data_IF_462609072451
#
_entry.id   IF_462609072451
#
_cell.length_a   1.000
_cell.length_b   1.000
_cell.length_c   1.000
_cell.angle_alpha   90.00
_cell.angle_beta   90.00
_cell.angle_gamma   90.00
#
_symmetry.space_group_name_H-M   'P 1'
#
loop_
_entity.id
_entity.type
_entity.pdbx_description
1 polymer ?
#
# COMPACT_ATOMS: atom_id res chain seq x y z
N UNK A 1 -11.22 17.24 -17.06
CA UNK A 1 -11.85 16.07 -16.75
C UNK A 1 -10.83 15.30 -18.23
N UNK A 2 -9.79 14.49 -17.48
CA UNK A 2 -9.67 13.38 -18.56
C UNK A 2 -10.69 12.51 -19.05
N UNK A 3 -10.97 12.81 -20.93
CA UNK A 3 -11.78 12.62 -21.64
C UNK A 3 -10.82 11.41 -22.37
N UNK A 4 -9.79 11.62 -22.60
CA UNK A 4 -8.91 11.68 -23.58
C UNK A 4 -8.69 9.98 -24.19
N UNK A 5 -8.99 9.23 -23.47
CA UNK A 5 -9.21 7.72 -24.13
C UNK A 5 -10.39 7.22 -23.76
N UNK A 6 -11.52 7.69 -23.96
CA UNK A 6 -12.86 7.08 -24.27
C UNK A 6 -13.54 7.98 -25.31
N UNK A 7 -13.99 6.68 -25.99
CA UNK A 7 -14.96 6.44 -27.33
C UNK A 7 -16.16 7.24 -26.36
N UNK A 8 -16.54 8.58 -27.12
CA UNK A 8 -17.43 9.47 -27.07
C UNK A 8 -18.51 8.77 -28.12
N UNK A 9 -20.05 8.42 -27.29
CA UNK A 9 -20.88 7.79 -28.45
C UNK A 9 -21.80 9.48 -29.00
N UNK A 10 -21.48 9.67 -30.09
CA UNK A 10 -22.35 11.26 -30.70
C UNK A 10 -23.93 11.31 -30.75
N UNK A 11 -24.27 9.88 -30.52
CA UNK A 11 -25.71 9.90 -30.15
C UNK A 11 -26.10 10.71 -29.05
N UNK A 12 -25.27 9.83 -27.64
CA UNK A 12 -26.38 10.03 -26.82
C UNK A 12 -24.91 11.08 -26.02
N UNK A 13 -24.05 11.57 -26.39
CA UNK A 13 -22.89 11.73 -25.58
C UNK A 13 -21.95 11.88 -24.60
N UNK A 14 -22.70 10.55 -24.28
CA UNK A 14 -22.21 9.39 -23.30
C UNK A 14 -20.66 8.92 -23.81
N UNK A 15 -19.88 9.02 -22.64
CA UNK A 15 -18.46 8.12 -22.53
C UNK A 15 -18.41 6.87 -22.60
N UNK A 16 -18.25 5.86 -23.50
CA UNK A 16 -17.80 4.21 -23.45
C UNK A 16 -16.42 4.66 -22.01
N UNK A 17 -16.42 3.42 -21.32
CA UNK A 17 -15.48 3.21 -20.25
C UNK A 17 -15.58 1.48 -19.75
N UNK A 18 -15.03 0.72 -21.08
CA UNK A 18 -15.35 -0.36 -20.99
C UNK A 18 -16.37 -1.21 -20.53
N UNK A 19 -16.12 -0.91 -19.19
CA UNK A 19 -17.53 -1.90 -18.54
C UNK A 19 -18.66 -1.03 -18.08
N UNK A 20 -18.49 0.17 -18.30
CA UNK A 20 -19.78 1.42 -17.60
C UNK A 20 -19.78 2.52 -18.91
N UNK A 21 -21.30 2.73 -19.30
CA UNK A 21 -21.19 4.30 -20.18
C UNK A 21 -21.16 5.33 -19.08
N UNK A 22 -20.28 6.55 -19.17
CA UNK A 22 -20.51 7.77 -18.37
C UNK A 22 -20.98 8.53 -18.83
N UNK A 23 -22.32 9.47 -18.26
CA UNK A 23 -22.98 10.60 -18.74
C UNK A 23 -22.06 11.98 -18.04
N UNK A 24 -21.18 12.53 -18.76
CA UNK A 24 -20.82 13.83 -18.63
C UNK A 24 -21.99 14.87 -17.44
N UNK A 25 -23.08 14.84 -18.43
CA UNK A 25 -24.26 15.69 -18.01
C UNK A 25 -25.09 15.36 -16.38
N UNK A 26 -24.56 14.04 -15.99
CA UNK A 26 -25.11 13.89 -14.88
C UNK A 26 -23.79 13.37 -13.58
N UNK A 27 -22.76 13.56 -14.20
CA UNK A 27 -21.34 13.15 -13.58
C UNK A 27 -21.43 11.55 -12.85
N UNK A 28 -22.47 10.49 -13.30
CA UNK A 28 -22.19 9.65 -12.97
C UNK A 28 -22.49 8.56 -14.31
N UNK A 29 -22.08 7.24 -13.54
CA UNK A 29 -22.26 5.89 -14.82
C UNK A 29 -23.77 5.54 -15.05
N UNK A 30 -23.99 5.08 -16.17
CA UNK A 30 -25.89 4.82 -16.33
C UNK A 30 -25.76 3.32 -15.81
N UNK A 31 -25.08 2.52 -15.18
CA UNK A 31 -25.16 1.20 -14.50
C UNK A 31 -24.47 1.44 -13.07
N UNK A 32 -25.05 0.30 -12.45
CA UNK A 32 -24.29 0.00 -10.81
C UNK A 32 -22.74 -0.60 -11.11
N UNK A 33 -21.84 -0.18 -10.18
CA UNK A 33 -20.85 -0.91 -10.27
C UNK A 33 -20.80 -2.14 -10.05
N UNK A 34 -20.30 -3.45 -10.87
CA UNK A 34 -20.80 -4.72 -10.86
C UNK A 34 -19.72 -5.08 -9.50
N UNK A 35 -18.57 -4.16 -9.39
CA UNK A 35 -18.11 -4.29 -7.78
C UNK A 35 -18.62 -3.98 -6.53
N UNK A 36 -20.12 -3.15 -6.79
CA UNK A 36 -21.46 -2.83 -5.77
C UNK A 36 -20.76 -1.56 -4.97
N UNK A 37 -21.08 -1.36 -3.68
CA UNK A 37 -20.92 -0.40 -3.26
C UNK A 37 -19.52 0.02 -2.33
N UNK A 38 -18.92 -1.11 -2.39
CA UNK A 38 -17.10 -1.17 -2.20
C UNK A 38 -16.12 -0.50 -2.85
N UNK A 39 -15.63 0.41 -2.62
CA UNK A 39 -15.68 1.06 -0.90
C UNK A 39 -15.61 2.49 -0.94
N UNK A 40 -16.53 3.18 -0.82
CA UNK A 40 -16.77 4.23 0.06
C UNK A 40 -17.35 5.87 -1.59
N UNK A 41 -18.14 5.07 -2.70
CA UNK A 41 -18.69 5.78 -3.67
C UNK A 41 -20.16 6.18 -2.89
N UNK A 42 -20.48 7.52 -2.86
CA UNK A 42 -22.00 7.63 -2.25
C UNK A 42 -22.81 7.12 -3.13
N UNK A 43 -22.61 6.63 -4.25
CA UNK A 43 -23.76 5.69 -5.36
C UNK A 43 -23.06 4.77 -5.81
N UNK A 44 -23.90 3.02 -6.17
CA UNK A 44 -23.01 2.43 -7.05
C UNK A 44 -22.98 3.31 -8.73
N UNK A 45 -23.25 4.02 -8.76
CA UNK A 45 -23.39 5.12 -10.37
C UNK A 45 -22.18 5.94 -10.12
N UNK A 46 -21.50 6.29 -8.79
CA UNK A 46 -20.58 7.48 -8.73
C UNK A 46 -19.34 7.28 -9.23
N UNK A 47 -18.82 7.91 -9.82
CA UNK A 47 -17.35 7.93 -10.67
C UNK A 47 -16.15 7.77 -9.94
N UNK A 48 -16.06 8.92 -8.99
CA UNK A 48 -15.11 8.86 -8.14
C UNK A 48 -14.85 9.55 -7.33
N UNK A 49 -14.55 9.67 -6.18
CA UNK A 49 -14.54 11.01 -4.90
C UNK A 49 -13.67 12.15 -4.99
N UNK A 50 -12.83 12.07 -6.17
CA UNK A 50 -11.98 13.29 -5.87
C UNK A 50 -11.60 13.11 -7.86
N UNK A 51 -12.71 13.31 -8.76
CA UNK A 51 -12.22 13.54 -10.28
C UNK A 51 -10.67 14.33 -10.65
N UNK A 52 -10.25 14.76 -10.05
CA UNK A 52 -9.05 16.11 -9.84
C UNK A 52 -7.56 14.99 -9.54
N UNK A 53 -8.08 14.15 -8.93
CA UNK A 53 -6.69 13.11 -8.82
C UNK A 53 -7.34 11.95 -9.10
N UNK A 54 -7.86 11.13 -9.55
CA UNK A 54 -8.94 10.02 -9.48
C UNK A 54 -9.25 9.89 -11.38
N UNK A 55 -9.17 9.00 -11.72
CA UNK A 55 -9.25 8.39 -12.88
C UNK A 55 -9.75 6.93 -12.82
N UNK A 56 -11.23 6.97 -13.31
CA UNK A 56 -12.12 5.16 -13.72
C UNK A 56 -11.47 4.85 -14.41
N UNK A 57 -10.61 4.21 -14.97
CA UNK A 57 -10.03 3.58 -16.36
C UNK A 57 -10.63 2.78 -17.08
N UNK A 58 -11.43 1.86 -15.94
CA UNK A 58 -11.84 0.54 -16.67
C UNK A 58 -13.79 0.86 -16.41
N UNK A 59 -14.17 1.81 -16.28
CA UNK A 59 -15.55 1.63 -15.36
C UNK A 59 -15.82 1.17 -13.95
N UNK A 60 -14.72 0.90 -13.22
CA UNK A 60 -14.77 -0.36 -12.25
C UNK A 60 -14.47 0.46 -11.07
N UNK A 61 -14.03 1.64 -10.70
CA UNK A 61 -13.09 2.33 -9.53
C UNK A 61 -11.83 2.71 -9.97
N UNK A 62 -11.23 3.73 -8.91
CA UNK A 62 -10.11 4.33 -9.22
C UNK A 62 -9.20 3.20 -9.40
N UNK A 63 -8.04 2.91 -10.35
CA UNK A 63 -7.23 1.99 -10.59
C UNK A 63 -5.83 1.87 -9.97
N UNK A 64 -5.56 0.78 -9.35
CA UNK A 64 -4.26 -0.12 -8.51
C UNK A 64 -2.93 0.41 -9.05
N UNK A 65 -3.17 0.52 -10.79
CA UNK A 65 -2.34 1.16 -11.42
C UNK A 65 -1.62 2.88 -11.78
N UNK A 66 -2.75 3.31 -11.43
CA UNK A 66 -2.85 5.01 -11.53
C UNK A 66 -2.76 5.43 -10.13
N UNK A 67 -3.20 4.87 -9.30
CA UNK A 67 -2.53 5.16 -7.99
C UNK A 67 -0.82 4.75 -7.43
N UNK A 68 -0.08 3.90 -7.98
CA UNK A 68 1.33 3.43 -7.97
C UNK A 68 1.97 4.15 -9.31
N UNK A 69 1.67 4.58 -10.23
CA UNK A 69 2.03 5.26 -11.43
C UNK A 69 3.28 6.07 -11.06
N UNK A 70 3.43 6.76 -9.68
CA UNK A 70 4.71 7.39 -9.76
C UNK A 70 5.55 6.30 -8.47
N UNK A 71 6.78 5.94 -8.94
CA UNK A 71 7.79 5.25 -8.52
C UNK A 71 8.52 5.32 -7.49
N UNK A 72 8.31 6.31 -6.81
CA UNK A 72 9.26 7.03 -5.56
C UNK A 72 9.36 6.64 -3.77
N UNK A 73 8.54 5.24 -3.55
CA UNK A 73 8.82 4.80 -2.16
C UNK A 73 9.31 3.25 -2.42
N UNK A 74 10.24 3.70 -1.04
CA UNK A 74 11.28 2.46 -0.70
C UNK A 74 11.15 1.67 0.34
N UNK A 75 10.91 0.60 0.39
CA UNK A 75 10.16 -0.12 1.53
C UNK A 75 12.24 -0.89 2.26
N UNK A 76 12.00 -0.49 3.77
CA UNK A 76 12.75 -0.66 4.24
C UNK A 76 13.05 -1.54 5.82
N UNK A 77 14.12 -2.21 6.34
CA UNK A 77 13.81 -2.87 7.57
C UNK A 77 15.10 -2.66 8.37
N UNK A 78 15.05 -3.28 9.45
CA UNK A 78 16.06 -3.17 11.01
C UNK A 78 16.37 -4.43 10.92
N UNK A 79 17.33 -4.85 11.19
CA UNK A 79 17.47 -6.42 11.31
C UNK A 79 18.50 -6.53 13.09
N UNK A 80 18.23 -6.68 13.91
CA UNK A 80 19.04 -7.38 15.01
C UNK A 80 18.94 -8.78 15.21
N UNK A 81 20.11 -9.23 15.28
CA UNK A 81 19.99 -10.95 15.83
C UNK A 81 19.58 -11.88 14.90
N UNK A 82 19.67 -11.17 13.20
CA UNK A 82 19.13 -12.10 12.24
C UNK A 82 17.74 -11.71 12.22
N UNK A 83 16.96 -11.29 13.06
CA UNK A 83 15.55 -10.80 12.67
C UNK A 83 15.31 -9.71 12.15
N UNK A 84 13.93 -9.56 11.38
CA UNK A 84 13.88 -8.33 11.45
C UNK A 84 12.80 -7.48 12.87
N UNK A 85 13.16 -6.17 12.92
CA UNK A 85 13.00 -5.79 14.18
C UNK A 85 11.73 -4.56 13.85
N UNK A 86 11.87 -4.05 12.43
CA UNK A 86 11.07 -2.72 12.21
C UNK A 86 11.03 -3.01 10.63
N UNK A 87 10.00 -2.61 9.85
CA UNK A 87 9.50 -2.20 8.34
C UNK A 87 9.24 -1.05 8.49
N UNK A 88 9.68 -0.24 7.40
CA UNK A 88 8.97 0.62 6.99
C UNK A 88 8.81 1.30 5.49
N UNK A 89 8.63 2.31 5.14
CA UNK A 89 8.30 2.92 3.79
C UNK A 89 8.75 4.29 3.90
N UNK A 90 9.66 4.76 2.77
CA UNK A 90 9.96 6.09 2.99
C UNK A 90 9.77 6.58 1.41
N UNK A 91 10.42 8.29 0.66
CA UNK A 91 10.46 8.67 -0.10
C UNK A 91 12.12 9.35 -0.05
N UNK A 92 12.66 8.83 0.93
CA UNK A 92 13.95 9.52 1.40
C UNK A 92 14.58 8.70 2.20
N UNK A 93 15.36 7.72 1.78
CA UNK A 93 16.11 6.55 2.77
C UNK A 93 16.72 6.85 3.47
N UNK A 94 17.55 8.40 2.84
CA UNK A 94 18.99 8.67 3.75
C UNK A 94 18.55 9.59 5.11
N UNK A 95 17.46 10.50 4.66
CA UNK A 95 17.08 11.41 5.82
C UNK A 95 16.36 10.54 6.60
N UNK A 96 15.47 9.64 6.46
CA UNK A 96 14.62 8.60 7.50
C UNK A 96 15.41 7.97 8.29
N UNK A 97 16.65 7.46 7.44
CA UNK A 97 18.16 6.48 8.48
C UNK A 97 18.24 7.40 9.78
N UNK A 98 18.86 9.00 9.06
CA UNK A 98 19.16 9.72 10.13
C UNK A 98 18.03 9.99 11.31
N UNK A 99 16.84 10.35 10.79
CA UNK A 99 15.66 10.49 11.87
C UNK A 99 15.47 9.01 12.75
N UNK A 100 15.75 8.05 12.02
CA UNK A 100 15.71 6.66 12.96
C UNK A 100 16.85 6.75 14.12
N UNK A 101 17.81 7.01 13.48
CA UNK A 101 19.42 7.04 14.57
C UNK A 101 19.15 8.03 15.16
N UNK A 102 18.42 9.47 15.58
CA UNK A 102 18.32 10.23 16.57
C UNK A 102 17.30 9.57 17.38
N UNK A 103 16.16 9.33 16.86
CA UNK A 103 15.05 8.69 17.82
C UNK A 103 14.84 7.77 18.47
N UNK A 104 15.82 6.50 17.80
CA UNK A 104 15.69 5.14 17.98
C UNK A 104 17.22 4.75 18.04
N UNK A 105 18.22 5.32 18.77
CA UNK A 105 19.61 5.06 18.17
C UNK A 105 20.15 3.54 18.80
N UNK A 106 19.78 2.94 19.55
CA UNK A 106 19.99 1.46 19.80
C UNK A 106 18.79 0.36 19.36
N UNK A 107 17.85 0.84 18.66
CA UNK A 107 17.13 -0.35 17.87
C UNK A 107 17.03 -0.01 16.60
N UNK A 108 17.41 1.13 15.84
CA UNK A 108 17.85 1.20 14.48
C UNK A 108 18.99 2.67 14.47
N UNK A 109 19.93 1.98 14.59
CA UNK A 109 21.23 2.55 14.32
C UNK A 109 21.73 3.31 12.97
N UNK A 110 22.64 3.93 13.01
CA UNK A 110 23.14 4.97 12.15
C UNK A 110 23.65 3.74 10.78
N UNK A 111 23.45 3.41 10.15
CA UNK A 111 23.95 2.39 8.62
C UNK A 111 22.94 1.20 8.74
N UNK A 112 22.61 0.92 10.09
CA UNK A 112 21.75 0.08 10.32
C UNK A 112 20.02 -0.25 9.36
N UNK A 113 19.86 0.75 8.48
CA UNK A 113 18.94 0.33 7.52
C UNK A 113 19.09 -0.44 6.31
N UNK A 114 18.11 -1.43 6.04
CA UNK A 114 18.32 -1.97 5.13
C UNK A 114 17.55 -1.85 3.92
N UNK A 115 17.41 -1.32 2.76
CA UNK A 115 16.86 -0.98 1.74
C UNK A 115 16.16 -1.89 1.01
N UNK A 116 15.67 -2.69 0.96
CA UNK A 116 14.91 -4.32 0.01
C UNK A 116 14.34 -3.76 -1.56
N UNK A 117 14.26 -2.52 -1.83
CA UNK A 117 13.89 -2.18 -3.26
C UNK A 117 14.60 -0.88 -3.59
N UNK A 118 16.07 -1.04 -3.26
CA UNK A 118 16.72 -0.16 -3.13
C UNK A 118 17.13 0.97 -4.95
N UNK A 119 17.14 -0.52 -6.20
CA UNK A 119 17.31 -0.23 -7.59
C UNK A 119 15.94 -0.38 -8.26
N UNK A 120 14.73 -0.34 -7.67
CA UNK A 120 13.22 -0.54 -8.02
C UNK A 120 12.26 0.33 -7.71
N UNK A 121 12.16 1.34 -7.06
CA UNK A 121 11.50 2.47 -6.13
C UNK A 121 9.69 1.21 -6.72
N UNK A 122 9.38 1.49 -5.67
CA UNK A 122 7.53 1.39 -5.62
C UNK A 122 6.64 2.09 -5.88
N UNK A 123 5.87 2.08 -6.26
CA UNK A 123 4.22 2.99 -6.16
C UNK A 123 3.92 3.26 -4.61
N UNK A 124 3.06 4.38 -4.24
CA UNK A 124 2.66 4.02 -2.93
C UNK A 124 2.14 3.20 -2.41
N UNK A 125 1.34 2.44 -3.08
CA UNK A 125 0.51 1.44 -2.59
C UNK A 125 0.83 0.11 -2.96
N UNK A 126 2.12 -0.05 -3.58
CA UNK A 126 2.39 -1.43 -3.85
C UNK A 126 3.62 -1.67 -2.79
N UNK A 127 4.46 -0.51 -2.24
CA UNK A 127 5.28 -0.06 -0.80
C UNK A 127 4.35 -0.72 0.33
N UNK A 128 3.48 0.06 0.20
CA UNK A 128 2.29 -0.31 1.61
C UNK A 128 1.80 -1.70 1.53
N UNK A 129 1.33 -2.18 0.56
CA UNK A 129 1.12 -3.71 0.57
C UNK A 129 2.40 -4.90 0.97
N UNK A 130 3.67 -4.33 0.52
CA UNK A 130 5.18 -5.03 0.78
C UNK A 130 4.95 -4.88 2.25
N UNK A 131 4.85 -3.56 2.72
CA UNK A 131 4.95 -3.32 3.85
C UNK A 131 3.99 -3.85 5.19
N UNK A 132 2.91 -4.10 4.88
CA UNK A 132 1.44 -4.53 4.98
C UNK A 132 1.87 -5.85 5.44
N UNK A 133 2.45 -6.64 4.19
CA UNK A 133 2.58 -8.06 4.25
C UNK A 133 3.65 -8.61 4.96
N UNK A 134 4.73 -8.15 5.19
CA UNK A 134 6.04 -7.98 5.90
C UNK A 134 5.56 -8.55 7.20
N UNK A 135 4.65 -6.82 7.78
CA UNK A 135 3.91 -6.62 9.02
C UNK A 135 2.97 -7.95 9.62
N UNK A 136 2.23 -8.62 8.67
CA UNK A 136 1.68 -9.52 8.97
C UNK A 136 2.08 -10.94 9.41
N UNK A 137 3.01 -11.27 8.25
CA UNK A 137 3.76 -12.50 8.41
C UNK A 137 4.91 -12.17 9.81
N UNK A 138 5.62 -11.35 9.78
CA UNK A 138 6.42 -11.57 10.71
C UNK A 138 6.06 -10.99 12.31
N UNK A 139 4.75 -10.97 12.09
CA UNK A 139 3.74 -11.08 13.81
C UNK A 139 3.20 -12.14 14.00
N UNK A 140 3.00 -12.95 12.77
CA UNK A 140 2.50 -14.35 12.86
C UNK A 140 3.51 -15.55 13.62
N UNK A 141 4.85 -15.05 13.09
CA UNK A 141 5.61 -15.50 13.67
C UNK A 141 6.32 -14.99 14.52
N UNK A 142 5.89 -14.05 15.64
CA UNK A 142 5.58 -14.26 16.80
C UNK A 142 4.23 -14.24 17.85
N UNK A 143 4.80 -14.65 18.80
CA UNK A 143 3.44 -14.56 19.75
C UNK A 143 2.32 -13.32 19.73
N UNK A 144 1.23 -13.15 19.07
CA UNK A 144 0.79 -12.25 19.26
C UNK A 144 0.52 -11.84 21.18
N UNK A 145 0.75 -10.57 21.39
CA UNK A 145 -0.15 -10.30 22.58
C UNK A 145 0.62 -10.64 24.16
N UNK A 146 2.01 -10.08 23.96
CA UNK A 146 2.82 -9.81 24.76
C UNK A 146 3.05 -8.30 25.05
N UNK A 147 2.99 -7.91 25.99
CA UNK A 147 3.59 -6.32 26.36
C UNK A 147 5.30 -6.31 25.93
N UNK A 148 5.65 -4.92 25.73
CA UNK A 148 6.86 -4.85 25.71
C UNK A 148 7.55 -5.04 26.77
N UNK A 149 6.52 -4.84 27.99
CA UNK A 149 7.38 -5.50 29.38
C UNK A 149 8.21 -6.55 29.32
N UNK A 150 6.68 -7.94 28.84
CA UNK A 150 6.94 -9.41 29.13
C UNK A 150 7.54 -10.03 28.03
N UNK A 151 7.93 -9.03 27.00
CA UNK A 151 9.52 -9.18 26.01
C UNK A 151 10.42 -9.50 26.70
N UNK A 152 10.40 -8.06 27.04
CA UNK A 152 12.18 -8.20 27.63
C UNK A 152 12.45 -9.15 28.45
N UNK A 153 11.17 -8.96 29.77
CA UNK A 153 11.25 -10.11 30.82
C UNK A 153 11.60 -11.79 30.22
N UNK A 154 11.01 -12.05 29.00
CA UNK A 154 11.48 -13.29 28.33
C UNK A 154 12.37 -13.09 27.47
N UNK A 155 13.43 -12.27 27.37
CA UNK A 155 14.54 -12.16 26.47
C UNK A 155 13.86 -12.68 25.04
N UNK A 156 13.48 -12.20 25.12
CA UNK A 156 12.82 -12.11 23.21
C UNK A 156 13.10 -10.75 22.86
N UNK A 157 14.03 -10.08 22.97
CA UNK A 157 14.46 -8.52 22.78
C UNK A 157 14.66 -8.50 21.40
N UNK A 158 15.20 -9.60 20.39
CA UNK A 158 16.29 -9.89 19.10
C UNK A 158 15.32 -10.67 18.74
N UNK A 159 14.19 -10.21 18.59
CA UNK A 159 12.76 -10.92 17.63
C UNK A 159 11.50 -9.99 17.65
N UNK A 160 11.21 -9.10 18.02
CA UNK A 160 10.21 -8.13 18.38
C UNK A 160 9.72 -7.01 16.88
N UNK A 161 8.79 -7.26 16.46
CA UNK A 161 8.68 -6.38 15.50
C UNK A 161 7.93 -4.74 16.26
N UNK A 162 9.04 -3.90 16.33
CA UNK A 162 8.04 -3.24 16.80
C UNK A 162 6.90 -1.94 16.05
N UNK A 163 6.61 -2.60 14.92
CA UNK A 163 5.31 -2.00 14.63
C UNK A 163 4.00 -2.17 15.16
N UNK A 164 3.88 -1.03 15.64
CA UNK A 164 2.74 -0.84 16.58
C UNK A 164 1.24 -0.69 15.36
N UNK A 165 1.16 -0.40 14.36
CA UNK A 165 0.53 0.45 13.40
C UNK A 165 0.99 -0.57 11.99
N UNK A 166 -0.46 -1.10 11.47
CA UNK A 166 -0.25 -1.50 10.19
C UNK A 166 -0.35 -0.69 9.21
N UNK A 167 0.13 -0.66 7.86
CA UNK A 167 0.68 0.12 6.71
C UNK A 167 -0.41 0.80 6.26
N UNK A 168 -1.63 -0.83 6.37
CA UNK A 168 -2.92 -0.23 5.63
C UNK A 168 -4.18 -0.96 6.21
N UNK A 169 -5.41 -0.28 6.72
CA UNK A 169 -6.09 -1.08 7.37
C UNK A 169 -7.09 -1.91 6.29
N UNK A 170 -7.79 -2.89 6.89
CA UNK A 170 -8.26 -3.82 6.18
C UNK A 170 -9.26 -3.56 5.75
N UNK A 171 -9.99 -2.53 6.05
CA UNK A 171 -10.72 -1.53 4.90
C UNK A 171 -10.60 -0.61 4.27
N UNK A 172 -9.01 -0.90 3.88
CA UNK A 172 -8.48 0.47 3.07
C UNK A 172 -8.62 -0.32 1.40
N UNK A 173 -9.66 0.53 0.49
CA UNK A 173 -9.81 0.14 -0.73
C UNK A 173 -8.37 -0.69 -1.75
N UNK A 174 -7.51 -0.41 -1.58
CA UNK A 174 -6.22 -1.38 -2.04
C UNK A 174 -5.79 -2.21 -0.86
N UNK A 175 -6.31 -2.61 0.09
CA UNK A 175 -6.13 -3.66 1.24
C UNK A 175 -5.50 -5.01 0.11
N UNK A 176 -6.32 -5.52 -0.56
CA UNK A 176 -6.46 -7.16 -0.68
C UNK A 176 -5.34 -6.84 -1.86
N UNK A 177 -6.11 -6.00 -3.50
CA UNK A 177 -4.93 -5.69 -4.07
C UNK A 177 -2.96 -5.82 -3.70
N UNK A 178 -2.99 -4.86 -2.36
CA UNK A 178 -1.72 -4.65 -2.20
C UNK A 178 -0.97 -5.35 -1.34
N UNK A 179 -1.59 -5.85 -0.35
CA UNK A 179 -1.48 -7.82 0.07
C UNK A 179 -1.17 -8.67 -1.01
N UNK A 180 -1.43 -8.72 -1.80
CA UNK A 180 -1.30 -9.97 -2.78
C UNK A 180 0.08 -9.93 -3.14
N UNK A 181 0.03 -8.33 -4.31
CA UNK A 181 1.02 -7.72 -4.48
C UNK A 181 2.30 -7.86 -3.70
N UNK A 182 2.45 -7.47 -2.29
CA UNK A 182 3.32 -7.80 -1.10
C UNK A 182 3.70 -8.82 -1.19
N UNK A 183 2.68 -9.90 -0.79
CA UNK A 183 3.03 -11.27 -0.90
C UNK A 183 4.17 -11.86 -2.12
N UNK A 184 3.90 -11.78 -3.67
CA UNK A 184 3.80 -12.25 -4.32
C UNK A 184 5.64 -11.32 -4.98
N UNK A 185 5.67 -10.50 -4.25
CA UNK A 185 6.65 -9.37 -4.15
C UNK A 185 8.12 -9.95 -3.56
N UNK A 186 7.53 -10.55 -2.25
CA UNK A 186 8.59 -10.62 -1.04
C UNK A 186 9.25 -12.16 -1.66
N UNK A 187 7.66 -13.11 -2.32
CA UNK A 187 8.54 -14.51 -2.66
C UNK A 187 9.00 -14.45 -4.14
N UNK A 188 8.80 -13.46 -4.84
CA UNK A 188 10.15 -13.40 -6.10
C UNK A 188 11.54 -12.54 -5.08
N UNK A 189 11.62 -11.72 -4.34
CA UNK A 189 12.63 -10.50 -4.63
C UNK A 189 13.47 -11.22 -3.11
N UNK A 190 12.89 -11.27 -1.73
CA UNK A 190 13.61 -12.23 -1.11
C UNK A 190 12.65 -13.00 0.43
N UNK A 191 12.73 -14.19 -0.37
CA UNK A 191 12.14 -15.21 0.13
C UNK A 191 12.20 -15.91 1.42
N UNK A 192 13.41 -15.48 2.01
CA UNK A 192 14.15 -15.56 3.12
C UNK A 192 14.29 -14.32 3.94
N UNK A 193 13.18 -13.81 4.10
CA UNK A 193 13.01 -12.35 5.16
C UNK A 193 12.30 -12.85 6.47
N UNK A 194 13.03 -13.65 7.91
CA UNK A 194 12.84 -13.32 8.65
C UNK A 194 12.75 -12.21 9.58
#
# INVERSE_FOLDING_TARGET
MCIRDRYEDAESGWAYNRFRYYSPTLGAYNAQDPLGLAPRLASAQGYVDHAAYWVDMLGLKGCWVNANKVKDHYVYRYVNGGKTTYVGITKHPRMRAIQHAITHPVTRPKGGMDVLNRNNPLGKYEARGVEQHLIERLRMSNPPKVTQAEYKDLGLENGFLENKINSMSKNHRFYKEGTEFGKEWIENNHPNIQ
#
